data_IF_564916693559
#
_entry.id   IF_564916693559
#
_cell.length_a   1.000
_cell.length_b   1.000
_cell.length_c   1.000
_cell.angle_alpha   90.00
_cell.angle_beta   90.00
_cell.angle_gamma   90.00
#
_symmetry.space_group_name_H-M   'P 1'
#
loop_
_entity.id
_entity.type
_entity.pdbx_description
1 polymer ?
#
# COMPACT_ATOMS: atom_id res chain seq x y z
N UNK A 1 27.88 -46.89 43.00
CA UNK A 1 27.41 -46.05 42.11
C UNK A 1 26.78 -44.73 43.14
N UNK A 2 27.46 -43.65 43.07
CA UNK A 2 27.04 -42.36 43.32
C UNK A 2 26.00 -41.90 42.44
N UNK A 3 25.35 -41.85 43.01
CA UNK A 3 23.69 -41.05 42.52
C UNK A 3 23.89 -39.44 42.79
N UNK A 4 24.12 -38.75 41.60
CA UNK A 4 24.55 -37.23 42.16
C UNK A 4 22.73 -36.88 42.29
N UNK A 5 22.92 -36.09 43.23
CA UNK A 5 21.04 -35.22 43.67
C UNK A 5 21.51 -34.18 42.36
N UNK A 6 20.15 -33.79 41.85
CA UNK A 6 20.43 -32.57 41.24
C UNK A 6 19.78 -31.28 42.44
N UNK A 7 20.38 -30.42 42.37
CA UNK A 7 20.43 -29.24 43.05
C UNK A 7 19.39 -28.76 42.86
N UNK A 8 18.33 -28.78 43.94
CA UNK A 8 16.86 -28.47 43.27
C UNK A 8 15.86 -26.91 43.99
N UNK A 9 17.40 -26.20 43.72
CA UNK A 9 17.09 -24.45 43.78
C UNK A 9 16.26 -23.86 42.75
N UNK A 10 14.73 -23.62 43.51
CA UNK A 10 13.46 -23.43 42.88
C UNK A 10 13.55 -21.51 42.49
N UNK A 11 13.54 -21.51 41.30
CA UNK A 11 13.31 -20.36 40.70
C UNK A 11 12.58 -19.31 42.29
N UNK A 12 12.61 -18.05 42.43
CA UNK A 12 11.49 -17.69 42.98
C UNK A 12 10.57 -16.82 42.67
N UNK A 13 9.68 -17.23 42.91
CA UNK A 13 8.13 -16.45 41.90
C UNK A 13 8.57 -15.42 42.23
N UNK A 14 9.36 -14.12 43.06
CA UNK A 14 9.48 -13.05 43.01
C UNK A 14 10.40 -12.52 41.10
N UNK A 15 11.32 -13.61 41.08
CA UNK A 15 12.58 -13.64 40.25
C UNK A 15 11.41 -13.96 39.20
N UNK A 16 10.43 -15.06 38.75
CA UNK A 16 9.92 -15.00 37.19
C UNK A 16 8.58 -13.81 37.33
N UNK A 17 8.27 -13.48 38.64
CA UNK A 17 7.45 -12.27 38.20
C UNK A 17 8.48 -10.98 37.33
N UNK A 18 9.47 -10.67 38.27
CA UNK A 18 10.27 -10.00 37.63
C UNK A 18 10.23 -9.85 36.14
N UNK A 19 10.89 -11.02 35.92
CA UNK A 19 11.40 -10.74 34.29
C UNK A 19 10.00 -10.92 33.51
N UNK A 20 8.89 -11.31 33.86
CA UNK A 20 7.69 -11.22 33.33
C UNK A 20 7.10 -9.77 32.79
N UNK A 21 7.20 -9.01 33.89
CA UNK A 21 7.07 -7.38 33.95
C UNK A 21 8.14 -6.90 32.37
N UNK A 22 9.15 -7.22 32.66
CA UNK A 22 10.78 -6.73 31.82
C UNK A 22 10.16 -7.29 30.57
N UNK A 23 9.68 -8.53 30.33
CA UNK A 23 9.07 -9.06 28.81
C UNK A 23 8.32 -8.07 28.32
N UNK A 24 7.15 -8.48 29.36
CA UNK A 24 5.76 -7.43 28.83
C UNK A 24 5.98 -5.88 28.78
N UNK A 25 6.97 -5.27 29.05
CA UNK A 25 7.44 -3.80 28.96
C UNK A 25 8.11 -3.69 27.59
N UNK A 26 8.90 -4.85 27.40
CA UNK A 26 9.95 -4.97 26.12
C UNK A 26 8.89 -5.23 24.71
N UNK A 27 7.89 -5.92 24.81
CA UNK A 27 7.05 -6.06 23.59
C UNK A 27 6.31 -5.02 23.65
N UNK A 28 5.43 -4.74 24.53
CA UNK A 28 4.67 -3.42 24.65
C UNK A 28 5.40 -2.29 23.55
N UNK A 29 7.15 -2.02 23.89
CA UNK A 29 7.59 -0.89 23.38
C UNK A 29 7.80 -0.93 21.80
N UNK A 30 8.42 -2.00 21.42
CA UNK A 30 8.81 -3.33 19.84
C UNK A 30 7.71 -2.97 19.28
N UNK A 31 6.45 -2.95 19.93
CA UNK A 31 5.24 -3.30 19.09
C UNK A 31 5.28 -1.93 18.52
N UNK A 32 4.98 -1.08 19.13
CA UNK A 32 4.98 0.47 18.99
C UNK A 32 5.60 1.17 17.74
N UNK A 33 6.45 0.65 17.46
CA UNK A 33 6.99 1.09 15.99
C UNK A 33 6.68 0.43 14.87
N UNK A 34 5.79 -0.62 14.87
CA UNK A 34 5.60 -0.75 13.20
C UNK A 34 4.50 -0.50 12.54
N UNK A 35 3.63 0.45 13.00
CA UNK A 35 3.01 1.04 12.56
C UNK A 35 3.21 2.34 11.33
N UNK A 36 4.28 3.02 12.37
CA UNK A 36 4.77 4.34 11.17
C UNK A 36 5.41 3.67 9.76
N UNK A 37 6.33 2.67 10.51
CA UNK A 37 7.25 2.22 9.21
C UNK A 37 6.23 1.48 8.33
N UNK A 38 5.61 0.55 8.72
CA UNK A 38 4.36 0.21 7.50
C UNK A 38 3.57 1.27 6.67
N UNK A 39 3.10 2.19 7.70
CA UNK A 39 2.20 3.58 6.84
C UNK A 39 3.34 4.06 5.88
N UNK A 40 4.74 4.01 6.32
CA UNK A 40 5.54 5.01 5.39
C UNK A 40 5.98 3.80 3.78
N UNK A 41 6.12 2.59 4.08
CA UNK A 41 6.51 1.58 3.14
C UNK A 41 5.14 1.84 2.16
N UNK A 42 3.73 1.65 2.87
CA UNK A 42 2.44 1.61 1.69
C UNK A 42 1.64 2.74 1.20
N UNK A 43 2.97 4.38 1.86
CA UNK A 43 2.63 5.30 1.33
C UNK A 43 3.69 5.03 -0.26
N UNK A 44 4.96 4.78 -0.19
CA UNK A 44 5.69 4.75 -1.33
C UNK A 44 5.26 3.95 -2.67
N UNK A 45 4.69 2.58 -1.99
CA UNK A 45 4.21 1.80 -2.39
C UNK A 45 2.89 2.34 -3.47
N UNK A 46 2.24 2.48 -2.90
CA UNK A 46 0.97 3.68 -3.66
C UNK A 46 1.48 4.40 -4.72
N UNK A 47 2.17 5.44 -4.06
CA UNK A 47 3.26 6.50 -5.30
C UNK A 47 3.69 5.85 -6.78
N UNK A 48 4.49 4.49 -6.01
CA UNK A 48 4.78 3.86 -7.44
C UNK A 48 3.28 2.89 -8.21
N UNK A 49 2.29 2.58 -7.84
CA UNK A 49 1.33 2.13 -8.55
C UNK A 49 0.88 3.46 -9.17
N UNK A 50 0.65 4.48 -8.31
CA UNK A 50 -0.52 5.81 -8.97
C UNK A 50 0.69 6.00 -10.44
N UNK A 51 2.08 5.97 -10.13
CA UNK A 51 2.58 6.34 -11.11
C UNK A 51 2.85 5.10 -12.27
N UNK A 52 2.71 3.75 -12.19
CA UNK A 52 2.27 2.95 -13.53
C UNK A 52 1.21 3.25 -13.80
N UNK A 53 -0.09 3.52 -13.00
CA UNK A 53 -1.24 4.00 -13.42
C UNK A 53 -0.90 4.69 -14.41
N UNK A 54 -0.46 6.00 -14.30
CA UNK A 54 -0.53 7.21 -14.87
C UNK A 54 0.87 6.99 -16.53
N UNK A 55 1.55 6.29 -16.41
CA UNK A 55 2.24 5.97 -17.63
C UNK A 55 1.34 4.82 -18.55
N UNK A 56 0.89 4.16 -17.98
CA UNK A 56 -0.21 3.13 -18.78
C UNK A 56 -1.89 3.74 -19.24
N UNK A 57 -2.47 4.89 -18.61
CA UNK A 57 -3.03 5.69 -19.15
C UNK A 57 -2.41 6.16 -20.83
N UNK A 58 -0.79 7.04 -20.03
CA UNK A 58 -0.30 7.79 -20.90
C UNK A 58 -0.09 6.74 -22.23
N UNK A 59 0.54 5.93 -22.26
CA UNK A 59 0.51 4.56 -22.79
C UNK A 59 -1.23 4.38 -23.73
N UNK A 60 -1.65 4.03 -22.98
CA UNK A 60 -3.54 4.29 -23.63
C UNK A 60 -3.97 4.96 -24.64
N UNK A 61 -3.91 6.32 -24.27
CA UNK A 61 -3.77 7.42 -25.17
C UNK A 61 -3.05 7.67 -26.13
N UNK A 62 -1.86 7.10 -26.37
CA UNK A 62 -1.35 7.38 -27.38
C UNK A 62 -1.35 6.20 -28.59
N UNK A 63 -1.97 5.26 -28.11
CA UNK A 63 -2.58 4.41 -28.98
C UNK A 63 -3.81 4.21 -29.67
N UNK A 64 -4.60 4.90 -29.36
CA UNK A 64 -5.85 4.81 -28.81
C UNK A 64 -6.95 6.55 -29.36
N UNK A 65 -5.76 7.36 -29.04
CA UNK A 65 -6.34 8.89 -29.20
C UNK A 65 -7.44 9.21 -28.59
N UNK A 66 -6.96 8.40 -27.58
CA UNK A 66 -8.25 8.96 -26.24
C UNK A 66 -7.68 8.37 -24.92
N UNK A 67 -8.15 9.33 -23.40
CA UNK A 67 -8.15 8.31 -22.57
C UNK A 67 -8.95 7.45 -22.58
N UNK A 68 -8.49 6.22 -21.36
CA UNK A 68 -9.78 5.05 -21.42
C UNK A 68 -11.04 5.59 -20.23
N UNK A 69 -12.35 5.03 -20.34
CA UNK A 69 -13.21 5.07 -19.67
C UNK A 69 -13.13 4.54 -18.08
N UNK A 70 -13.49 5.49 -17.30
CA UNK A 70 -13.98 4.79 -16.23
C UNK A 70 -14.34 3.29 -15.84
N UNK A 71 -14.69 3.01 -16.60
CA UNK A 71 -15.06 1.36 -17.10
C UNK A 71 -13.97 0.88 -17.47
N UNK A 72 -13.19 1.01 -18.28
CA UNK A 72 -11.76 0.50 -19.07
C UNK A 72 -10.61 0.56 -18.28
N UNK A 73 -10.64 1.77 -17.76
CA UNK A 73 -9.15 2.23 -15.95
C UNK A 73 -8.80 0.73 -15.54
N UNK A 74 -9.87 0.07 -14.69
CA UNK A 74 -9.29 -0.91 -14.30
C UNK A 74 -8.67 -2.42 -15.19
N UNK A 75 -9.04 -2.51 -16.27
CA UNK A 75 -8.06 -3.08 -17.32
C UNK A 75 -7.01 -2.58 -18.00
N UNK A 76 -6.94 -0.99 -18.29
CA UNK A 76 -5.81 -0.56 -18.84
C UNK A 76 -4.64 0.01 -17.57
N UNK A 77 -5.80 -0.48 -16.56
CA UNK A 77 -3.81 -0.27 -15.46
C UNK A 77 -3.09 -1.39 -15.12
N UNK A 78 -1.78 -1.86 -14.82
CA UNK A 78 -1.39 -3.02 -14.63
C UNK A 78 -1.84 -3.39 -13.39
N UNK A 79 -1.94 -1.95 -11.93
CA UNK A 79 -1.87 -2.13 -10.90
C UNK A 79 -3.29 -1.24 -10.59
N UNK A 80 -4.66 -1.46 -10.32
CA UNK A 80 -6.10 -0.91 -10.20
C UNK A 80 -6.33 -0.69 -8.86
N UNK A 81 -5.29 -1.05 -7.56
CA UNK A 81 -5.46 -0.81 -6.63
C UNK A 81 -3.79 -0.46 -5.81
N UNK A 82 -4.08 -0.02 -5.09
CA UNK A 82 -3.31 1.32 -3.89
C UNK A 82 -2.48 -0.16 -2.94
N UNK A 83 -1.81 0.15 -2.44
CA UNK A 83 -1.05 -0.85 -1.54
C UNK A 83 -1.76 -0.59 -0.12
N UNK A 84 -2.72 -0.58 0.57
CA UNK A 84 -3.58 -0.91 1.29
C UNK A 84 -5.18 -1.46 0.55
N UNK A 85 -5.15 -1.81 -0.65
CA UNK A 85 -6.19 -3.14 -1.17
C UNK A 85 -7.28 -1.80 -1.85
N UNK A 86 -6.91 -0.32 -1.51
CA UNK A 86 -8.26 0.45 -1.86
C UNK A 86 -8.57 0.49 -3.73
N UNK A 87 -9.64 0.30 -4.22
CA UNK A 87 -9.59 0.48 -5.53
C UNK A 87 -8.90 2.22 -5.99
N UNK A 88 -8.02 2.39 -6.98
CA UNK A 88 -8.08 3.72 -7.51
C UNK A 88 -9.00 4.25 -7.98
N UNK A 89 -8.83 5.58 -8.14
CA UNK A 89 -10.12 5.92 -8.84
C UNK A 89 -9.73 7.12 -9.19
N UNK A 90 -10.22 6.80 -10.54
CA UNK A 90 -10.16 7.60 -11.79
C UNK A 90 -11.47 8.62 -12.37
N UNK A 91 -11.46 9.87 -12.71
CA UNK A 91 -12.24 10.62 -13.21
C UNK A 91 -11.59 11.15 -14.43
N UNK A 92 -12.28 10.76 -15.16
CA UNK A 92 -11.20 11.18 -16.70
C UNK A 92 -12.42 12.72 -17.33
N UNK A 93 -12.18 13.17 -18.28
CA UNK A 93 -12.45 14.22 -19.25
C UNK A 93 -13.77 13.22 -19.82
N UNK A 94 -14.83 14.06 -19.80
CA UNK A 94 -15.72 12.85 -20.71
C UNK A 94 -15.59 14.03 -21.99
N UNK A 95 -15.10 14.94 -22.58
CA UNK A 95 -14.55 15.34 -23.85
C UNK A 95 -13.22 14.19 -24.31
N UNK A 96 -12.62 14.03 -23.61
CA UNK A 96 -11.08 13.42 -23.22
C UNK A 96 -11.25 11.76 -24.06
N UNK A 97 -12.38 10.99 -23.55
CA UNK A 97 -13.19 9.31 -23.24
C UNK A 97 -13.25 9.33 -24.96
N UNK A 98 -13.70 10.01 -25.97
CA UNK A 98 -14.00 9.58 -27.11
C UNK A 98 -13.26 10.41 -28.51
N UNK A 99 -13.00 9.98 -29.28
CA UNK A 99 -12.74 10.37 -30.41
C UNK A 99 -13.29 10.80 -31.55
N UNK A 100 -14.95 10.72 -31.33
CA UNK A 100 -16.03 11.82 -31.95
C UNK A 100 -15.75 13.22 -31.34
N UNK A 101 -15.41 13.32 -30.34
CA UNK A 101 -15.22 15.04 -29.83
C UNK A 101 -14.04 15.68 -30.47
N UNK A 102 -12.81 14.56 -31.06
CA UNK A 102 -11.49 15.06 -31.29
C UNK A 102 -10.63 14.40 -30.28
N UNK A 103 -10.71 14.03 -29.08
CA UNK A 103 -9.92 12.98 -28.48
C UNK A 103 -8.64 14.30 -27.78
N UNK A 104 -7.72 13.34 -27.53
CA UNK A 104 -6.32 13.86 -27.16
C UNK A 104 -5.86 14.99 -28.04
N UNK A 105 -5.87 15.03 -29.30
CA UNK A 105 -5.27 15.94 -30.60
C UNK A 105 -6.32 16.75 -31.01
N UNK A 106 -7.36 16.84 -30.88
CA UNK A 106 -8.49 17.83 -31.45
C UNK A 106 -8.90 18.39 -30.53
N UNK A 107 -8.36 18.72 -29.33
CA UNK A 107 -8.51 19.72 -27.92
C UNK A 107 -7.60 20.70 -27.69
N UNK A 108 -8.05 21.71 -27.45
CA UNK A 108 -6.67 22.45 -26.63
C UNK A 108 -7.90 22.98 -25.30
N UNK A 109 -8.43 22.95 -24.78
CA UNK A 109 -8.89 22.69 -23.46
C UNK A 109 -9.77 21.55 -23.03
N UNK A 110 -9.78 21.33 -21.57
CA UNK A 110 -10.47 20.29 -20.71
C UNK A 110 -11.40 21.13 -19.88
N UNK A 111 -12.49 20.13 -20.02
CA UNK A 111 -13.24 20.66 -18.51
C UNK A 111 -12.88 20.26 -17.38
N UNK A 112 -11.80 19.65 -16.97
CA UNK A 112 -11.61 19.25 -15.69
C UNK A 112 -11.01 21.10 -15.20
N UNK A 113 -11.89 21.48 -14.28
CA UNK A 113 -11.28 22.71 -13.05
C UNK A 113 -10.45 22.04 -12.28
#
# INVERSE_FOLDING_TARGET
MKIHAIDNRGFTLVELAVILVIIGMLITIGASMVGPLMKTAKYNETKESLNAALASVEGFGAVNNRVPTTAEFPSAVRMPNDAWGSALVYIPDASLVTTASGGICGRKSTALS
#
